data_IF_652169449631
#
_entry.id   IF_652169449631
#
_cell.length_a   1.000
_cell.length_b   1.000
_cell.length_c   1.000
_cell.angle_alpha   90.00
_cell.angle_beta   90.00
_cell.angle_gamma   90.00
#
_symmetry.space_group_name_H-M   'P 1'
#
loop_
_entity.id
_entity.type
_entity.pdbx_description
1 polymer ?
#
# COMPACT_ATOMS: atom_id res chain seq x y z
N UNK A 1 -38.99 -1.02 -10.79
CA UNK A 1 -38.08 -0.76 -11.46
C UNK A 1 -36.95 0.12 -10.53
N UNK A 2 -37.50 1.05 -10.22
CA UNK A 2 -36.82 1.88 -9.38
C UNK A 2 -36.11 1.18 -8.45
N UNK A 3 -36.89 0.49 -7.30
CA UNK A 3 -36.57 -0.02 -6.79
C UNK A 3 -35.32 -0.98 -6.66
N UNK A 4 -35.29 -1.58 -8.10
CA UNK A 4 -34.66 -2.37 -8.67
C UNK A 4 -33.24 -2.02 -9.05
N UNK A 5 -32.69 -0.50 -9.43
CA UNK A 5 -32.05 0.17 -9.47
C UNK A 5 -31.24 0.85 -8.38
N UNK A 6 -32.31 0.69 -6.95
CA UNK A 6 -31.76 1.55 -5.90
C UNK A 6 -31.32 -0.20 -5.14
N UNK A 7 -31.44 -1.06 -5.32
CA UNK A 7 -31.27 -2.27 -4.44
C UNK A 7 -29.72 -2.61 -4.91
N UNK A 8 -29.78 -2.63 -6.38
CA UNK A 8 -28.46 -2.55 -7.62
C UNK A 8 -26.98 -1.47 -7.00
N UNK A 9 -27.57 -0.48 -6.80
CA UNK A 9 -26.82 0.52 -5.97
C UNK A 9 -26.18 0.82 -4.60
N UNK A 10 -27.19 -0.39 -3.84
CA UNK A 10 -27.16 -0.20 -2.35
C UNK A 10 -25.70 -1.32 -2.53
N UNK A 11 -26.32 -2.19 -3.01
CA UNK A 11 -24.88 -3.27 -3.33
C UNK A 11 -23.88 -3.04 -3.97
N UNK A 12 -23.34 -2.37 -4.71
CA UNK A 12 -22.22 -2.13 -5.12
C UNK A 12 -21.78 -1.20 -4.53
N UNK A 13 -22.58 -0.12 -3.63
CA UNK A 13 -21.99 0.94 -2.41
C UNK A 13 -21.50 -0.14 -1.48
N UNK A 14 -22.21 -1.06 -0.77
CA UNK A 14 -21.80 -1.73 0.26
C UNK A 14 -20.51 -2.40 -0.06
N UNK A 15 -20.50 -3.25 -1.27
CA UNK A 15 -18.75 -3.53 -1.78
C UNK A 15 -17.69 -2.62 -1.79
N UNK A 16 -18.04 -1.37 -2.32
CA UNK A 16 -16.98 -0.82 -2.52
C UNK A 16 -16.44 -0.43 -1.36
N UNK A 17 -17.22 0.24 -0.38
CA UNK A 17 -17.16 0.26 1.28
C UNK A 17 -16.35 -0.44 2.05
N UNK A 18 -16.69 -2.22 1.40
CA UNK A 18 -16.21 -3.03 2.55
C UNK A 18 -14.32 -3.46 1.88
N UNK A 19 -14.53 -2.69 0.20
CA UNK A 19 -13.10 -3.13 0.13
C UNK A 19 -12.13 -1.50 0.28
N UNK A 20 -12.81 -0.56 0.92
CA UNK A 20 -12.02 1.10 1.10
C UNK A 20 -11.71 0.23 2.44
N UNK A 21 -12.57 -0.28 3.34
CA UNK A 21 -11.98 -0.50 4.52
C UNK A 21 -10.65 -1.26 4.78
N UNK A 22 -10.97 -2.67 3.85
CA UNK A 22 -9.60 -3.39 3.75
C UNK A 22 -8.53 -2.62 2.96
N UNK A 23 -8.81 -1.62 2.15
CA UNK A 23 -7.91 -0.61 1.41
C UNK A 23 -7.12 0.08 2.83
N UNK A 24 -7.82 0.44 3.78
CA UNK A 24 -7.15 1.25 5.05
C UNK A 24 -6.01 0.92 5.68
N UNK A 25 -6.64 -1.01 6.40
CA UNK A 25 -5.90 -1.04 6.56
C UNK A 25 -4.74 -2.10 5.97
N UNK A 26 -4.91 -1.63 4.80
CA UNK A 26 -3.46 -2.50 4.13
C UNK A 26 -2.64 -1.31 3.95
N UNK A 27 -3.33 0.18 3.89
CA UNK A 27 -2.50 1.55 3.65
C UNK A 27 -1.75 1.21 5.27
N UNK A 28 -2.17 1.21 6.46
CA UNK A 28 -1.64 1.22 8.16
C UNK A 28 -0.51 -0.17 7.57
N UNK A 29 -0.83 -1.27 7.00
CA UNK A 29 0.18 -1.78 7.45
C UNK A 29 1.52 -1.43 6.29
N UNK A 30 1.26 -0.84 5.02
CA UNK A 30 2.16 -0.62 4.04
C UNK A 30 2.77 0.76 4.93
N UNK A 31 2.43 1.78 5.60
CA UNK A 31 2.82 3.01 6.27
C UNK A 31 3.69 2.22 7.62
N UNK A 32 3.18 0.86 8.30
CA UNK A 32 4.00 0.43 9.12
C UNK A 32 5.66 -0.29 8.60
N UNK A 33 5.26 -1.28 7.54
CA UNK A 33 6.06 -1.76 6.76
C UNK A 33 7.66 -0.57 6.31
N UNK A 34 6.94 0.21 5.77
CA UNK A 34 7.87 1.11 5.35
C UNK A 34 8.51 1.88 6.29
N UNK A 35 8.39 1.96 7.48
CA UNK A 35 8.65 2.44 8.43
C UNK A 35 9.81 1.56 8.87
N UNK A 36 9.01 0.52 9.57
CA UNK A 36 10.75 -0.50 9.94
C UNK A 36 11.51 -1.10 9.10
N UNK A 37 10.82 -0.79 7.78
CA UNK A 37 12.10 -0.81 7.10
C UNK A 37 13.17 0.06 6.70
N UNK A 38 12.93 1.50 7.17
CA UNK A 38 13.65 2.43 7.18
C UNK A 38 14.20 2.57 8.60
N UNK A 39 14.00 1.85 9.82
CA UNK A 39 14.52 1.73 10.68
C UNK A 39 15.54 0.83 10.65
N UNK A 40 15.86 -0.30 9.76
CA UNK A 40 16.25 -1.72 9.78
C UNK A 40 17.19 -1.16 8.88
N UNK A 41 17.21 -0.20 7.81
CA UNK A 41 18.33 0.17 6.50
C UNK A 41 19.15 1.19 7.39
N UNK A 42 18.34 2.29 8.54
CA UNK A 42 19.30 2.94 9.35
C UNK A 42 20.47 2.10 9.67
N UNK A 43 20.19 1.13 10.81
CA UNK A 43 20.61 -0.12 11.42
C UNK A 43 21.58 -0.45 10.56
N UNK A 44 21.59 -0.84 9.49
CA UNK A 44 22.13 -1.38 8.91
C UNK A 44 23.80 -0.63 8.20
N UNK A 45 23.46 0.82 8.00
CA UNK A 45 24.25 1.91 7.64
C UNK A 45 25.11 2.62 8.98
N UNK A 46 24.69 2.55 10.39
CA UNK A 46 25.59 2.12 11.51
C UNK A 46 26.22 1.08 11.28
N UNK A 47 25.94 0.23 11.46
CA UNK A 47 26.91 -1.32 11.47
C UNK A 47 28.00 -0.94 10.30
N UNK A 48 27.58 -0.69 9.44
CA UNK A 48 28.94 -0.84 8.10
C UNK A 48 29.65 0.59 8.69
N UNK A 49 29.68 1.51 9.00
CA UNK A 49 30.31 2.73 9.66
C UNK A 49 30.75 2.37 10.37
N UNK A 50 30.39 1.36 11.56
CA UNK A 50 31.39 0.92 12.48
C UNK A 50 31.87 -0.27 12.22
N UNK A 51 31.98 -0.95 11.35
CA UNK A 51 32.83 -1.75 10.18
C UNK A 51 33.84 -1.01 9.66
N UNK A 52 33.61 -0.01 9.26
CA UNK A 52 34.47 1.14 8.83
C UNK A 52 35.37 1.60 9.11
N UNK A 53 34.90 2.11 10.31
CA UNK A 53 36.09 2.59 11.84
C UNK A 53 36.91 1.41 12.45
N UNK A 54 36.25 0.21 12.81
CA UNK A 54 37.32 -1.10 12.78
C UNK A 54 38.21 -0.99 12.17
N UNK A 55 37.98 -1.11 10.90
CA UNK A 55 38.82 -1.81 9.80
C UNK A 55 40.17 -0.80 9.67
N UNK A 56 39.58 0.64 10.07
CA UNK A 56 40.51 1.56 10.41
C UNK A 56 41.53 1.48 11.29
N UNK A 57 40.49 1.59 12.33
CA UNK A 57 41.48 1.11 13.90
C UNK A 57 42.54 -0.03 13.80
N UNK A 58 42.05 -0.99 13.19
CA UNK A 58 43.01 -2.26 13.26
C UNK A 58 44.22 -2.22 12.70
N UNK A 59 43.95 -1.62 10.88
CA UNK A 59 44.84 -0.69 10.32
C UNK A 59 46.13 -0.12 11.06
N UNK A 60 45.47 0.77 11.58
CA UNK A 60 46.77 1.70 12.81
C UNK A 60 47.40 1.04 13.63
N UNK A 61 46.35 -0.06 14.03
CA UNK A 61 46.99 -0.65 15.09
C UNK A 61 47.94 -1.31 14.61
N UNK A 62 47.77 -2.18 13.83
CA UNK A 62 49.23 -2.76 12.78
C UNK A 62 50.12 -2.58 12.91
N UNK A 63 49.92 -0.90 12.25
CA UNK A 63 51.34 0.00 12.14
C UNK A 63 51.91 0.43 13.53
N UNK A 64 51.40 0.12 14.52
CA UNK A 64 51.79 1.01 15.56
C UNK A 64 52.02 -0.03 16.74
N UNK A 65 51.50 -0.82 17.20
CA UNK A 65 51.89 -1.87 18.15
C UNK A 65 51.18 -3.37 17.11
N UNK A 66 52.20 -4.30 17.43
CA UNK A 66 52.38 -5.94 17.42
C UNK A 66 52.12 -6.47 18.24
N UNK A 67 50.64 -6.20 19.46
CA UNK A 67 50.41 -6.62 20.38
C UNK A 67 49.23 -7.94 19.79
N UNK A 68 49.30 -8.72 19.46
CA UNK A 68 48.87 -10.06 19.31
C UNK A 68 47.21 -10.24 19.41
N UNK A 69 47.21 -9.85 21.02
CA UNK A 69 46.00 -9.55 21.94
C UNK A 69 44.72 -8.80 21.17
N UNK A 70 45.21 -7.52 21.01
CA UNK A 70 44.28 -6.48 20.87
C UNK A 70 43.94 -6.84 19.12
N UNK A 71 44.95 -7.34 18.54
CA UNK A 71 44.90 -7.48 16.78
C UNK A 71 43.97 -8.59 17.01
N UNK A 72 43.94 -9.62 17.92
CA UNK A 72 42.89 -10.61 17.67
C UNK A 72 41.14 -10.47 17.97
N UNK A 73 41.27 -9.40 19.27
CA UNK A 73 40.30 -8.65 19.74
C UNK A 73 39.32 -7.83 18.31
N UNK A 74 40.33 -7.31 18.22
CA UNK A 74 39.29 -6.80 16.97
C UNK A 74 39.09 -7.11 15.57
N UNK A 75 39.71 -8.86 15.28
CA UNK A 75 39.34 -9.19 14.19
C UNK A 75 38.02 -10.14 14.59
N UNK A 76 38.35 -10.54 16.10
CA UNK A 76 36.84 -11.32 16.39
C UNK A 76 35.77 -10.80 16.55
N UNK A 77 35.95 -9.79 17.03
CA UNK A 77 34.79 -7.96 16.94
C UNK A 77 34.18 -7.43 15.19
N UNK A 78 34.86 -7.62 14.10
CA UNK A 78 35.08 -7.87 13.38
C UNK A 78 34.18 -8.72 12.31
N UNK A 79 34.55 -10.08 12.58
CA UNK A 79 33.82 -10.79 12.15
C UNK A 79 32.09 -11.41 12.99
N UNK A 80 32.33 -10.72 14.30
CA UNK A 80 30.62 -10.56 14.62
C UNK A 80 29.95 -9.37 13.94
N UNK A 81 30.31 -8.52 14.27
CA UNK A 81 29.84 -7.60 12.83
C UNK A 81 29.44 -7.57 11.73
N UNK A 82 30.09 -8.46 11.16
CA UNK A 82 30.01 -9.14 9.19
C UNK A 82 29.00 -10.29 10.34
N UNK A 83 28.24 -11.00 10.63
CA UNK A 83 27.76 -11.67 10.84
C UNK A 83 26.37 -11.05 10.93
N UNK A 84 26.81 -10.00 12.00
CA UNK A 84 25.05 -9.24 12.44
C UNK A 84 25.27 -8.48 10.93
N UNK A 85 25.80 -7.90 10.38
CA UNK A 85 25.92 -6.94 9.23
C UNK A 85 24.79 -8.18 8.15
N UNK A 86 25.05 -9.70 7.78
CA UNK A 86 24.26 -10.21 7.26
C UNK A 86 23.57 -10.56 7.67
N UNK A 87 23.33 -10.88 8.46
CA UNK A 87 21.57 -10.98 9.40
C UNK A 87 20.51 -10.15 9.10
N UNK A 88 21.18 -8.66 9.14
CA UNK A 88 20.53 -7.48 9.09
C UNK A 88 20.13 -7.10 7.63
N UNK A 89 21.32 -7.17 6.78
CA UNK A 89 20.95 -7.39 5.25
C UNK A 89 20.04 -8.26 4.66
N UNK A 90 20.42 -9.35 5.37
CA UNK A 90 18.94 -11.03 5.40
C UNK A 90 17.21 -10.30 5.51
N UNK A 91 17.37 -10.11 6.80
CA UNK A 91 16.30 -9.40 7.53
C UNK A 91 15.72 -8.22 6.31
N UNK A 92 16.13 -7.31 5.98
CA UNK A 92 16.13 -6.20 5.03
C UNK A 92 15.48 -7.00 3.54
N UNK A 93 16.28 -7.56 2.96
CA UNK A 93 15.29 -8.35 2.17
C UNK A 93 14.38 -8.91 2.17
N UNK A 94 14.03 -9.57 3.25
CA UNK A 94 12.84 -10.23 3.76
C UNK A 94 11.69 -9.33 3.93
N UNK A 95 12.30 -7.93 4.30
CA UNK A 95 10.77 -6.72 4.67
C UNK A 95 10.95 -6.63 3.41
N UNK A 96 11.78 -6.13 2.45
CA UNK A 96 11.25 -5.99 0.95
C UNK A 96 10.61 -6.42 0.36
N UNK A 97 10.66 -8.09 0.39
CA UNK A 97 9.58 -9.15 -0.30
C UNK A 97 8.38 -8.75 0.15
N UNK A 98 8.01 -8.59 1.46
CA UNK A 98 7.17 -8.23 2.39
C UNK A 98 6.31 -7.18 2.31
N UNK A 99 7.02 -6.36 2.13
CA UNK A 99 6.10 -5.13 1.39
C UNK A 99 5.62 -5.15 -0.01
N UNK A 100 6.47 -5.40 -1.03
CA UNK A 100 6.32 -5.99 -2.56
C UNK A 100 4.74 -6.54 -2.18
N UNK A 101 4.82 -7.39 -1.55
CA UNK A 101 3.38 -7.87 -1.24
C UNK A 101 2.22 -7.71 -0.80
N UNK A 102 2.35 -6.68 -0.10
CA UNK A 102 1.33 -5.60 0.50
C UNK A 102 1.25 -4.09 -0.65
N UNK A 103 2.04 -4.01 -1.15
CA UNK A 103 1.65 -3.06 -2.24
C UNK A 103 0.84 -3.83 -3.25
N UNK A 104 1.31 -4.93 -3.87
CA UNK A 104 0.23 -5.71 -4.79
C UNK A 104 -1.00 -5.83 -4.73
N UNK A 105 -0.92 -6.24 -2.94
CA UNK A 105 -2.66 -6.40 -2.57
C UNK A 105 -3.08 -4.92 -2.80
N UNK A 106 -2.62 -3.93 -2.03
CA UNK A 106 -3.13 -2.44 -2.00
C UNK A 106 -3.68 -2.34 -3.76
N UNK A 107 -2.98 -2.54 -4.46
CA UNK A 107 -3.16 -2.37 -6.27
C UNK A 107 -4.27 -3.15 -6.63
N UNK A 108 -4.38 -4.38 -6.19
CA UNK A 108 -5.26 -4.95 -6.57
C UNK A 108 -6.99 -5.09 -5.72
N UNK A 109 -6.84 -4.79 -4.45
CA UNK A 109 -7.71 -3.74 -3.77
C UNK A 109 -8.18 -2.51 -4.51
N UNK A 110 -7.61 -1.44 -4.99
CA UNK A 110 -7.66 -0.23 -5.51
C UNK A 110 -8.68 -0.64 -6.74
N UNK A 111 -8.00 -1.50 -7.67
CA UNK A 111 -9.06 -2.13 -8.79
C UNK A 111 -10.52 -2.07 -8.63
N UNK A 112 -10.45 -3.14 -7.61
CA UNK A 112 -11.86 -3.75 -7.48
C UNK A 112 -12.50 -2.90 -6.73
N UNK A 113 -12.20 -1.64 -5.53
CA UNK A 113 -12.65 -0.62 -5.15
C UNK A 113 -13.37 0.00 -6.48
N UNK A 114 -12.28 0.12 -7.75
CA UNK A 114 -12.55 1.13 -8.79
C UNK A 114 -13.24 0.85 -9.82
N UNK A 115 -13.90 -1.02 -9.88
CA UNK A 115 -14.55 -1.35 -10.82
C UNK A 115 -15.96 -1.76 -10.00
N UNK A 116 -15.97 -1.35 -8.73
CA UNK A 116 -17.06 -1.27 -8.10
C UNK A 116 -18.01 -0.07 -8.26
N UNK A 117 -17.15 1.08 -8.21
CA UNK A 117 -17.73 2.49 -7.82
C UNK A 117 -17.81 2.76 -9.62
N UNK A 118 -17.26 1.96 -10.59
CA UNK A 118 -18.04 1.99 -11.74
C UNK A 118 -19.16 1.77 -12.11
N UNK A 119 -19.67 0.46 -11.60
CA UNK A 119 -20.49 -0.37 -11.51
C UNK A 119 -21.68 0.21 -11.03
N UNK A 120 -21.21 1.21 -9.97
CA UNK A 120 -22.29 1.98 -8.73
C UNK A 120 -22.92 3.09 -10.07
N UNK A 121 -22.18 3.81 -10.70
CA UNK A 121 -22.12 4.84 -11.75
C UNK A 121 -23.19 4.19 -12.52
N UNK A 122 -23.12 3.34 -13.26
CA UNK A 122 -23.46 2.81 -14.61
C UNK A 122 -25.41 2.36 -13.89
N UNK A 123 -25.61 1.68 -12.95
CA UNK A 123 -26.66 1.68 -12.42
C UNK A 123 -27.27 3.28 -12.18
N UNK A 124 -26.52 4.08 -11.31
CA UNK A 124 -27.14 5.33 -11.13
C UNK A 124 -27.49 5.83 -12.69
N UNK A 125 -26.34 6.39 -13.75
CA UNK A 125 -26.54 6.63 -15.11
C UNK A 125 -28.16 6.41 -15.79
N UNK A 126 -28.24 4.85 -15.68
CA UNK A 126 -29.68 4.59 -16.11
C UNK A 126 -30.92 5.15 -15.39
N UNK A 127 -30.76 4.45 -14.00
CA UNK A 127 -31.86 5.20 -13.08
C UNK A 127 -32.01 6.52 -13.39
N UNK A 128 -30.98 7.69 -13.41
CA UNK A 128 -30.97 8.87 -14.09
C UNK A 128 -32.28 9.14 -15.65
N UNK A 129 -31.64 8.06 -16.46
CA UNK A 129 -32.11 8.22 -17.70
C UNK A 129 -33.82 7.44 -17.47
N UNK A 130 -33.81 6.55 -16.76
CA UNK A 130 -35.17 6.43 -16.72
C UNK A 130 -36.16 7.15 -16.05
N UNK A 131 -35.74 7.52 -14.96
CA UNK A 131 -36.29 8.63 -14.94
C UNK A 131 -36.96 10.00 -15.55
N UNK A 132 -35.75 10.49 -16.37
CA UNK A 132 -35.83 11.23 -17.52
C UNK A 132 -36.76 11.07 -18.52
N UNK A 133 -36.82 9.74 -18.94
CA UNK A 133 -37.88 9.42 -19.98
C UNK A 133 -39.22 9.10 -19.42
N UNK A 134 -39.13 9.29 -18.03
CA UNK A 134 -41.00 9.06 -17.73
C UNK A 134 -41.65 10.58 -17.56
N UNK A 135 -40.33 10.86 -16.82
CA UNK A 135 -40.92 12.93 -16.84
C UNK A 135 -41.07 13.45 -18.22
N UNK A 136 -40.19 12.76 -19.43
CA UNK A 136 -41.10 13.23 -20.40
C UNK A 136 -42.03 12.69 -21.17
N UNK A 137 -42.04 11.70 -21.04
CA UNK A 137 -43.67 10.89 -20.96
C UNK A 137 -44.64 11.83 -20.43
N UNK A 138 -44.25 12.06 -19.27
CA UNK A 138 -45.59 12.67 -18.18
C UNK A 138 -45.60 14.13 -19.41
N UNK A 139 -44.50 14.99 -20.01
CA UNK A 139 -44.96 15.98 -20.60
C UNK A 139 -45.58 16.16 -21.71
N UNK A 140 -44.93 15.07 -22.50
CA UNK A 140 -45.61 14.52 -23.52
C UNK A 140 -47.07 14.34 -23.74
N UNK A 141 -47.56 13.95 -22.69
CA UNK A 141 -49.21 13.19 -22.16
C UNK A 141 -49.87 14.69 -22.05
N UNK A 142 -49.12 15.69 -20.62
CA UNK A 142 -49.88 16.80 -20.76
C UNK A 142 -49.78 17.62 -21.76
N UNK A 143 -48.93 17.71 -23.17
CA UNK A 143 -48.85 18.61 -23.63
C UNK A 143 -50.06 18.28 -24.89
N UNK A 144 -50.07 16.81 -25.37
CA UNK A 144 -51.32 15.91 -25.61
C UNK A 144 -52.57 16.46 -25.25
N UNK A 145 -52.68 16.18 -24.10
CA UNK A 145 -53.84 16.52 -23.39
C UNK A 145 -54.50 18.46 -23.29
N UNK A 146 -53.40 19.39 -23.03
CA UNK A 146 -53.78 20.75 -23.77
C UNK A 146 -53.93 20.49 -25.04
N UNK A 147 -52.89 20.16 -25.74
CA UNK A 147 -53.74 20.42 -27.67
C UNK A 147 -55.34 20.20 -27.48
N UNK A 148 -55.83 18.74 -27.06
CA UNK A 148 -57.02 17.77 -27.07
C UNK A 148 -58.09 19.17 -26.51
N UNK A 149 -57.62 19.84 -25.85
CA UNK A 149 -58.89 20.90 -24.86
C UNK A 149 -59.05 22.15 -25.81
N UNK A 150 -57.92 22.79 -26.95
CA UNK A 150 -57.96 23.41 -27.75
C UNK A 150 -58.29 23.39 -28.73
#
# INVERSE_FOLDING_TARGET
MAETFDRQIDRWQLLAERVEDELAEVQKALVQATARQKEMAQEAAKLRQMKEQYLHDLAAQQQRDHSVDATTHLRRFLIHLDETLVAVEQQLRQMEAAKRQVEQRYRLLYQEHSKFETLRNRVEGRKSDHERRLEQKQQDLLNVQRFSQN
#
